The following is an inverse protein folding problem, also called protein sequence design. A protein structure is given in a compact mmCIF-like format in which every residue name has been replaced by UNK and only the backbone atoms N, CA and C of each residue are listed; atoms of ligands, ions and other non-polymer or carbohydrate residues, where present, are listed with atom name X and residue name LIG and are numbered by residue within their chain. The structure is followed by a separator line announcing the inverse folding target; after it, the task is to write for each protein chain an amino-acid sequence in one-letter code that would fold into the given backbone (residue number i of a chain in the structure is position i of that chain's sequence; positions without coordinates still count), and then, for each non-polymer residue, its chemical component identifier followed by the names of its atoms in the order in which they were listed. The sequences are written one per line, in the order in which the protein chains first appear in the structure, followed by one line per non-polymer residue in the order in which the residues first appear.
data_IF_249386573699
#
_entry.id   IF_249386573699
#
_cell.length_a   1.000
_cell.length_b   1.000
_cell.length_c   1.000
_cell.angle_alpha   90.00
_cell.angle_beta   90.00
_cell.angle_gamma   90.00
#
_symmetry.space_group_name_H-M   'P 1'
#
loop_
_entity.id
_entity.type
_entity.pdbx_description
1 polymer ?
#
# COMPACT_ATOMS: atom_id res chain seq x y z
N UNK A 1 -0.15 -10.79 -5.63
CA UNK A 1 0.15 -9.35 -4.49
C UNK A 1 0.93 -8.62 -5.37
N UNK A 2 0.53 -7.47 -6.22
CA UNK A 2 1.30 -6.46 -6.87
C UNK A 2 0.80 -5.39 -6.26
N UNK A 3 -0.09 -5.12 -6.07
CA UNK A 3 -0.36 -3.14 -5.37
C UNK A 3 0.13 -3.37 -3.48
N UNK A 4 -0.22 -4.46 -2.90
CA UNK A 4 0.80 -5.00 -1.47
C UNK A 4 2.46 -4.48 -1.97
N UNK A 5 2.67 -4.84 -2.72
CA UNK A 5 4.28 -4.92 -3.47
C UNK A 5 4.46 -3.45 -3.10
N UNK A 6 3.54 -2.62 -4.49
CA UNK A 6 3.63 -1.36 -5.35
C UNK A 6 3.74 -0.63 -3.52
N UNK A 7 2.72 -0.76 -2.44
CA UNK A 7 2.52 0.20 -1.64
C UNK A 7 4.01 -0.02 -0.57
N UNK A 8 4.45 -1.15 -0.80
CA UNK A 8 5.18 -1.49 0.43
C UNK A 8 6.76 -0.97 -0.32
N UNK A 9 7.00 -0.79 -2.02
CA UNK A 9 7.99 0.19 -2.29
C UNK A 9 7.85 1.55 -1.89
N UNK A 10 6.60 2.53 -1.70
CA UNK A 10 6.47 3.57 -1.91
C UNK A 10 6.79 4.09 -0.46
N UNK A 11 5.91 3.17 0.53
CA UNK A 11 6.78 3.33 2.38
C UNK A 11 8.44 3.11 1.99
N UNK A 12 8.91 2.11 1.48
CA UNK A 12 10.74 2.43 1.62
C UNK A 12 11.15 3.38 0.95
N UNK A 13 10.40 3.81 0.14
CA UNK A 13 10.68 5.06 -1.03
C UNK A 13 10.69 6.38 0.12
N UNK A 14 9.63 6.19 0.74
CA UNK A 14 8.83 7.68 1.64
C UNK A 14 10.24 7.82 3.23
N UNK A 15 10.39 6.80 3.64
CA UNK A 15 11.04 6.00 4.62
C UNK A 15 12.41 6.29 4.41
N UNK A 16 12.88 6.50 3.36
CA UNK A 16 14.75 6.54 2.57
C UNK A 16 14.61 8.45 2.52
N UNK A 17 13.17 9.16 2.13
CA UNK A 17 13.65 10.27 1.94
C UNK A 17 13.74 11.12 3.32
N UNK A 18 12.72 10.85 4.14
CA UNK A 18 12.38 10.95 6.05
C UNK A 18 14.01 10.82 6.47
N UNK A 19 14.60 9.56 5.85
CA UNK A 19 15.87 9.49 6.52
C UNK A 19 16.73 10.60 5.94
N UNK A 20 16.90 10.81 5.38
CA UNK A 20 17.66 11.85 4.03
C UNK A 20 17.83 13.18 4.62
N UNK A 21 16.41 13.46 4.54
CA UNK A 21 16.09 15.00 5.50
C UNK A 21 16.02 15.09 6.96
N UNK A 22 15.90 14.28 7.93
CA UNK A 22 16.57 14.24 9.06
C UNK A 22 18.06 14.12 9.21
N UNK A 23 18.66 13.25 8.20
CA UNK A 23 20.54 13.74 8.51
C UNK A 23 20.98 15.04 7.63
N UNK A 24 20.19 15.55 7.03
CA UNK A 24 20.71 16.67 6.69
C UNK A 24 20.71 17.66 7.06
N UNK A 25 19.05 18.09 8.48
CA UNK A 25 19.04 18.47 9.59
C UNK A 25 20.15 18.69 10.83
N UNK A 26 20.15 17.22 10.66
CA UNK A 26 21.48 16.79 12.08
C UNK A 26 22.57 17.39 11.54
N UNK A 27 23.04 17.55 10.38
CA UNK A 27 24.48 17.82 9.44
C UNK A 27 24.44 19.43 9.86
N UNK A 28 23.17 20.00 9.86
CA UNK A 28 22.85 21.33 9.85
C UNK A 28 22.81 21.90 8.22
N UNK A 29 22.60 21.38 7.43
CA UNK A 29 22.47 21.73 5.75
C UNK A 29 21.05 22.87 6.17
N UNK A 30 22.02 23.83 5.44
CA UNK A 30 20.76 25.19 4.91
C UNK A 30 20.57 25.42 3.19
N UNK A 31 19.78 25.92 3.08
CA UNK A 31 19.56 26.83 1.95
C UNK A 31 19.46 25.75 0.69
N UNK A 32 19.78 25.66 -0.24
CA UNK A 32 19.30 24.76 -1.37
C UNK A 32 18.55 23.28 -1.06
N UNK A 33 19.86 23.17 -0.06
CA UNK A 33 20.32 21.33 -0.06
C UNK A 33 19.20 20.64 0.09
N UNK A 34 18.78 21.07 1.50
CA UNK A 34 17.16 20.69 2.18
C UNK A 34 16.18 21.02 2.26
N UNK A 35 15.64 22.68 1.18
CA UNK A 35 14.74 22.49 0.31
C UNK A 35 14.47 21.46 -0.40
N UNK A 36 15.64 21.20 -1.62
CA UNK A 36 15.66 19.93 -2.11
C UNK A 36 15.30 18.93 -1.74
N UNK A 37 15.41 18.39 -0.56
CA UNK A 37 15.48 17.17 -0.07
C UNK A 37 13.76 17.06 0.53
N UNK A 38 13.21 18.08 1.39
CA UNK A 38 12.36 18.56 1.59
C UNK A 38 11.14 17.90 0.15
N UNK A 39 11.71 18.82 -0.85
CA UNK A 39 10.53 18.82 -2.17
C UNK A 39 10.31 16.81 -2.63
N UNK A 40 11.65 16.15 -2.74
CA UNK A 40 11.65 14.96 -2.72
C UNK A 40 10.59 14.11 -2.00
N UNK A 41 11.22 14.48 -0.54
CA UNK A 41 10.06 14.13 0.39
C UNK A 41 8.89 14.06 0.12
N UNK A 42 8.24 15.65 -0.29
CA UNK A 42 6.48 15.74 -0.83
C UNK A 42 6.27 14.88 -2.06
N UNK A 43 6.81 14.93 -2.94
CA UNK A 43 6.70 14.02 -3.86
C UNK A 43 6.87 12.06 -3.51
N UNK A 44 7.47 11.81 -2.80
CA UNK A 44 7.25 10.30 -2.41
C UNK A 44 6.23 10.03 -1.25
N UNK A 45 5.98 11.21 -0.28
CA UNK A 45 4.50 10.96 0.07
C UNK A 45 2.80 11.40 -0.40
N UNK A 46 3.41 12.14 -1.52
CA UNK A 46 2.35 12.05 -2.40
C UNK A 46 1.76 10.75 -3.21
N UNK A 47 3.32 9.49 -3.53
CA UNK A 47 2.68 8.61 -4.49
C UNK A 47 1.93 7.13 -2.74
N UNK A 48 2.13 7.30 -1.54
CA UNK A 48 1.62 6.42 -0.65
C UNK A 48 0.30 6.37 -0.62
N UNK A 49 -0.42 7.82 -0.54
CA UNK A 49 -1.88 7.83 -0.28
C UNK A 49 -2.91 7.05 -1.55
N UNK A 50 -2.17 7.36 -2.68
CA UNK A 50 -2.61 6.63 -3.83
C UNK A 50 -2.61 5.35 -4.05
N UNK A 51 -1.35 4.67 -3.43
CA UNK A 51 -1.42 3.61 -3.35
C UNK A 51 -2.23 2.42 -2.40
N UNK A 52 -2.25 3.01 -1.15
CA UNK A 52 -3.31 2.94 -0.35
C UNK A 52 -4.66 2.30 -0.37
N UNK A 53 -5.22 3.99 -1.07
CA UNK A 53 -6.68 4.02 -1.87
C UNK A 53 -6.92 2.77 -2.87
N UNK A 54 -5.82 2.75 -3.71
CA UNK A 54 -5.97 1.64 -5.16
C UNK A 54 -5.62 0.01 -4.13
N UNK A 55 -5.08 -0.28 -3.18
CA UNK A 55 -4.81 -1.09 -2.63
C UNK A 55 -6.31 -1.40 -1.57
N UNK A 56 -7.24 -0.22 -0.89
CA UNK A 56 -8.39 -0.55 -0.27
C UNK A 56 -9.50 -0.84 -0.71
N UNK A 57 -9.44 -0.10 -2.10
CA UNK A 57 -10.45 -0.68 -2.73
C UNK A 57 -10.23 -1.88 -3.58
N UNK A 58 -9.52 -2.53 -3.95
CA UNK A 58 -9.21 -3.88 -4.20
C UNK A 58 -9.26 -4.85 -3.08
N UNK A 59 -8.77 -4.76 -1.76
CA UNK A 59 -9.27 -5.28 -0.18
C UNK A 59 -11.23 -5.32 -0.78
N UNK A 60 -11.51 -4.34 -0.79
CA UNK A 60 -13.55 -3.92 -0.59
C UNK A 60 -14.06 -4.89 -1.49
N UNK A 61 -13.33 -4.54 -2.69
CA UNK A 61 -14.01 -5.59 -3.82
C UNK A 61 -13.97 -7.13 -3.53
N UNK A 62 -12.75 -7.57 -2.97
CA UNK A 62 -12.55 -8.53 -2.89
C UNK A 62 -13.60 -9.38 -2.01
N UNK A 63 -13.55 -8.42 -0.67
CA UNK A 63 -14.45 -8.76 0.14
C UNK A 63 -15.71 -8.70 -0.24
N UNK A 64 -16.88 -8.32 -1.00
CA UNK A 64 -18.17 -8.18 -1.38
C UNK A 64 -18.35 -9.51 -2.41
N UNK A 65 -16.73 -10.00 -3.42
CA UNK A 65 -17.02 -11.45 -3.91
C UNK A 65 -17.42 -12.37 -2.86
N UNK A 66 -16.76 -12.25 -1.29
CA UNK A 66 -16.76 -13.37 -0.63
C UNK A 66 -18.09 -13.20 -0.16
N UNK A 67 -18.56 -12.05 0.63
CA UNK A 67 -20.03 -11.97 1.05
C UNK A 67 -20.99 -12.75 -0.20
N UNK A 68 -20.95 -12.33 -1.61
CA UNK A 68 -21.29 -13.02 -2.28
C UNK A 68 -21.33 -14.44 -2.34
N UNK A 69 -20.17 -14.96 -2.39
CA UNK A 69 -19.83 -16.43 -2.09
C UNK A 69 -20.66 -17.41 -0.62
N UNK A 70 -20.45 -16.89 -0.27
CA UNK A 70 -21.29 -16.91 1.14
C UNK A 70 -23.04 -17.31 1.49
N UNK A 71 -23.46 -16.48 0.39
CA UNK A 71 -24.98 -16.73 -0.15
C UNK A 71 -25.52 -18.30 -0.29
N UNK A 72 -26.12 -19.15 0.80
CA UNK A 72 -26.53 -20.37 -0.06
C UNK A 72 -26.65 -20.34 -1.60
N UNK A 73 -27.24 -19.72 -2.00
CA UNK A 73 -27.75 -19.25 -3.56
C UNK A 73 -27.14 -19.14 -4.68
N UNK A 74 -25.63 -18.79 -3.90
CA UNK A 74 -24.60 -18.75 -4.76
C UNK A 74 -24.22 -19.65 -5.71
N UNK A 75 -23.70 -19.62 -6.80
CA UNK A 75 -23.27 -20.62 -7.92
C UNK A 75 -21.46 -20.79 -7.95
N UNK A 76 -21.22 -19.66 -6.60
CA UNK A 76 -19.67 -20.16 -6.05
C UNK A 76 -19.74 -20.64 -5.32
N UNK A 77 -18.36 -22.37 -5.46
CA UNK A 77 -18.85 -22.79 -3.82
C UNK A 77 -17.37 -22.86 -2.88
N UNK A 78 -17.77 -22.62 -1.59
CA UNK A 78 -17.12 -22.39 -0.60
C UNK A 78 -15.62 -22.60 -0.80
N UNK A 79 -15.68 -23.84 -1.33
CA UNK A 79 -13.94 -24.60 -1.71
C UNK A 79 -13.52 -24.30 -2.76
N UNK A 80 -13.61 -23.75 -3.29
CA UNK A 80 -13.08 -23.20 -4.68
C UNK A 80 -11.56 -22.64 -4.32
N UNK A 81 -11.27 -23.15 -5.24
CA UNK A 81 -9.50 -22.44 -4.90
C UNK A 81 -9.39 -21.29 -5.34
N UNK A 82 -9.75 -20.58 -6.05
CA UNK A 82 -9.87 -18.87 -6.58
C UNK A 82 -10.32 -18.26 -5.05
N UNK A 83 -11.65 -18.93 -4.32
CA UNK A 83 -12.29 -17.91 -3.38
C UNK A 83 -10.74 -18.43 -2.49
N UNK A 84 -10.15 -19.58 -2.02
CA UNK A 84 -9.32 -19.81 -1.21
C UNK A 84 -7.79 -19.19 -1.32
N UNK A 85 -7.35 -18.75 -2.41
CA UNK A 85 -6.43 -17.88 -2.96
C UNK A 85 -6.58 -16.27 -2.92
N UNK A 86 -7.89 -15.78 -2.95
CA UNK A 86 -8.43 -14.47 -2.59
C UNK A 86 -8.10 -14.20 -1.21
N UNK A 87 -8.84 -15.55 -0.34
CA UNK A 87 -8.74 -15.43 1.26
C UNK A 87 -7.21 -15.18 1.86
N UNK A 88 -6.02 -15.74 1.32
CA UNK A 88 -4.38 -15.29 1.27
C UNK A 88 -4.36 -14.10 0.94
N UNK A 89 -5.41 -13.97 0.01
CA UNK A 89 -4.43 -12.34 -0.47
C UNK A 89 -5.32 -11.37 0.41
N UNK A 90 -6.16 -11.63 0.92
CA UNK A 90 -6.81 -10.58 1.92
C UNK A 90 -6.03 -10.63 3.53
N UNK A 91 -5.45 -11.78 3.45
CA UNK A 91 -4.55 -11.59 5.01
C UNK A 91 -3.65 -11.26 5.04
N UNK A 92 -3.04 -11.50 3.87
CA UNK A 92 -1.48 -10.37 3.32
C UNK A 92 -1.72 -9.09 3.11
N UNK A 93 -2.92 -8.93 3.43
CA UNK A 93 -3.04 -7.34 2.60
C UNK A 93 -3.57 -6.06 4.53
N UNK A 94 -4.09 -7.51 5.08
CA UNK A 94 -4.15 -7.02 6.47
C UNK A 94 -2.98 -7.01 7.58
N UNK A 95 -2.27 -7.85 6.95
CA UNK A 95 -0.58 -8.24 8.16
C UNK A 95 0.33 -7.45 7.91
#
# INVERSE_FOLDING_TARGET
MRLIKELGVYQKEEEAEVRRVEKLKAEGAEGADIRQAENVLKEAQKMVPDAQQRMSGAVEDLRGVFDLAKDPSSPLPADDEMLLKAKEALEKAEA
#
